data_IF_069785356258
#
_entry.id   IF_069785356258
#
_cell.length_a   1.000
_cell.length_b   1.000
_cell.length_c   1.000
_cell.angle_alpha   90.00
_cell.angle_beta   90.00
_cell.angle_gamma   90.00
#
_symmetry.space_group_name_H-M   'P 1'
#
loop_
_entity.id
_entity.type
_entity.pdbx_description
1 polymer ?
#
# COMPACT_ATOMS: atom_id res chain seq x y z
N UNK A 1 -5.86 7.65 3.55
CA UNK A 1 -4.09 7.63 4.06
C UNK A 1 -3.77 6.26 4.00
N UNK A 2 -3.16 5.75 3.35
CA UNK A 2 -2.26 4.50 3.57
C UNK A 2 -1.00 4.86 4.67
N UNK A 3 -0.34 4.06 5.34
CA UNK A 3 0.76 4.55 6.30
C UNK A 3 1.78 4.22 5.36
N UNK A 4 2.27 5.58 4.83
CA UNK A 4 3.88 5.68 4.62
C UNK A 4 4.40 5.40 5.37
N UNK A 5 5.07 4.04 5.77
CA UNK A 5 6.24 4.10 6.51
C UNK A 5 6.98 5.06 6.04
N UNK A 6 7.39 6.04 6.01
CA UNK A 6 8.75 6.64 6.11
C UNK A 6 9.39 6.12 6.51
N UNK A 7 10.28 5.48 6.03
CA UNK A 7 11.56 4.99 6.55
C UNK A 7 12.59 6.23 6.78
N UNK A 8 12.38 7.58 7.28
CA UNK A 8 12.92 8.56 7.47
C UNK A 8 14.06 7.63 8.30
N UNK A 9 15.50 7.75 8.08
CA UNK A 9 16.75 7.16 8.95
C UNK A 9 16.83 7.72 9.83
N UNK A 10 16.16 7.60 11.18
CA UNK A 10 16.22 8.50 11.87
C UNK A 10 17.98 8.35 12.13
N UNK A 11 18.67 9.32 12.26
CA UNK A 11 20.02 9.79 12.31
C UNK A 11 20.28 9.09 13.51
N UNK A 12 19.81 9.01 14.81
CA UNK A 12 20.38 7.78 15.69
C UNK A 12 20.28 6.66 15.36
N UNK A 13 21.51 6.07 14.88
CA UNK A 13 22.28 5.21 14.66
C UNK A 13 22.42 4.54 16.32
N UNK A 14 21.22 4.01 16.72
CA UNK A 14 21.77 3.35 18.01
C UNK A 14 21.93 2.01 17.97
N UNK A 15 23.43 1.97 18.77
CA UNK A 15 24.24 0.54 18.74
C UNK A 15 23.86 -0.74 19.30
N UNK A 16 22.85 -1.64 18.77
CA UNK A 16 22.16 -2.19 19.01
C UNK A 16 23.23 -3.76 19.53
N UNK A 17 24.73 -3.22 19.08
CA UNK A 17 25.45 -4.87 18.67
C UNK A 17 25.90 -5.20 20.18
N UNK A 18 26.03 -4.19 21.51
CA UNK A 18 25.93 -3.99 22.70
C UNK A 18 24.89 -5.45 23.12
N UNK A 19 23.69 -4.65 23.01
CA UNK A 19 22.30 -5.39 23.81
C UNK A 19 22.51 -6.89 23.34
N UNK A 20 22.56 -7.69 23.67
CA UNK A 20 22.63 -9.29 24.19
C UNK A 20 20.90 -9.71 24.55
N UNK A 21 20.42 -10.33 23.71
CA UNK A 21 18.73 -10.83 23.74
C UNK A 21 18.98 -12.10 24.07
N UNK A 22 18.23 -12.18 25.33
CA UNK A 22 18.65 -13.96 25.21
C UNK A 22 17.23 -15.04 24.70
N UNK A 23 17.21 -15.28 23.40
CA UNK A 23 16.72 -15.80 22.71
C UNK A 23 17.49 -16.85 21.44
N UNK A 24 17.20 -17.97 21.40
CA UNK A 24 17.92 -18.78 19.51
C UNK A 24 16.98 -18.19 19.08
N UNK A 25 17.77 -18.03 17.68
CA UNK A 25 17.19 -17.85 16.44
C UNK A 25 16.87 -19.23 15.87
N UNK A 26 15.91 -19.17 15.04
CA UNK A 26 15.42 -20.54 14.53
C UNK A 26 16.42 -20.80 13.53
N UNK A 27 16.20 -21.96 13.80
CA UNK A 27 17.59 -22.79 12.53
C UNK A 27 19.05 -22.71 13.18
N UNK A 28 19.42 -22.15 13.88
CA UNK A 28 20.41 -21.80 14.69
C UNK A 28 21.11 -21.19 13.81
N UNK A 29 20.88 -20.62 13.29
CA UNK A 29 21.47 -19.05 12.72
C UNK A 29 21.81 -18.14 13.38
N UNK A 30 23.22 -17.64 13.46
CA UNK A 30 23.54 -15.81 14.19
C UNK A 30 23.32 -14.64 13.43
N UNK A 31 21.99 -14.66 14.32
CA UNK A 31 21.36 -12.92 13.55
C UNK A 31 21.57 -12.19 14.73
N UNK A 32 22.76 -12.24 15.56
CA UNK A 32 22.75 -11.00 16.57
C UNK A 32 23.40 -10.39 15.49
N UNK A 33 22.87 -8.61 16.44
CA UNK A 33 23.94 -7.45 15.56
C UNK A 33 25.00 -7.90 15.80
N UNK A 34 26.00 -7.09 14.82
CA UNK A 34 27.64 -7.24 14.69
C UNK A 34 28.24 -8.44 14.44
N UNK A 35 27.45 -9.75 14.49
CA UNK A 35 28.08 -11.30 13.99
C UNK A 35 28.12 -10.90 12.59
N UNK A 36 28.93 -11.46 11.90
CA UNK A 36 29.81 -11.76 10.13
C UNK A 36 28.48 -11.92 9.46
N UNK A 37 27.42 -13.19 9.89
CA UNK A 37 26.38 -13.39 9.35
C UNK A 37 25.13 -12.42 9.13
N UNK A 38 24.83 -11.66 9.97
CA UNK A 38 23.66 -10.53 10.28
C UNK A 38 24.62 -9.58 9.59
N UNK A 39 25.84 -9.20 9.86
CA UNK A 39 26.30 -7.66 8.83
C UNK A 39 26.22 -8.10 7.01
N UNK A 40 26.74 -9.62 6.96
CA UNK A 40 26.71 -10.14 5.58
C UNK A 40 25.17 -9.83 4.93
N UNK A 41 24.48 -10.36 5.57
CA UNK A 41 22.67 -10.08 5.00
C UNK A 41 22.05 -8.94 5.04
N UNK A 42 22.28 -7.99 6.55
CA UNK A 42 22.36 -6.81 6.29
C UNK A 42 22.91 -5.72 5.07
N UNK A 43 24.11 -6.03 4.55
CA UNK A 43 24.65 -5.22 3.71
C UNK A 43 24.31 -5.96 2.37
N UNK A 44 23.75 -7.14 2.11
CA UNK A 44 22.74 -7.66 1.19
C UNK A 44 21.38 -6.69 0.38
N UNK A 45 20.84 -6.82 1.97
CA UNK A 45 19.52 -5.86 1.99
C UNK A 45 19.84 -4.61 1.81
N UNK A 46 20.32 -3.73 2.48
CA UNK A 46 20.95 -2.51 1.82
C UNK A 46 21.59 -1.96 0.72
N UNK A 47 22.02 -3.03 0.31
CA UNK A 47 22.79 -3.09 -1.35
C UNK A 47 21.34 -3.25 -2.37
N UNK A 48 20.74 -3.79 -1.99
CA UNK A 48 19.69 -4.10 -2.73
C UNK A 48 18.50 -2.61 -2.99
N UNK A 49 17.67 -2.28 -1.61
CA UNK A 49 17.37 -1.39 -1.09
C UNK A 49 17.77 0.04 -1.39
N UNK A 50 19.31 0.27 -1.46
CA UNK A 50 19.98 1.41 -2.11
C UNK A 50 20.10 1.56 -3.51
N UNK A 51 20.05 -0.08 -4.59
CA UNK A 51 19.99 0.30 -5.65
C UNK A 51 18.74 0.85 -6.42
N UNK A 52 17.83 -0.09 -5.54
CA UNK A 52 16.20 0.58 -6.08
C UNK A 52 16.03 1.65 -5.74
N UNK A 53 16.55 2.07 -4.69
CA UNK A 53 16.08 4.03 -4.47
C UNK A 53 16.97 4.82 -5.15
N UNK A 54 17.67 4.37 -5.81
CA UNK A 54 18.95 5.11 -6.79
C UNK A 54 18.30 5.56 -8.03
N UNK A 55 17.40 4.03 -8.54
CA UNK A 55 16.63 4.14 -9.83
C UNK A 55 15.45 4.58 -9.88
N UNK A 56 14.82 4.56 -8.21
CA UNK A 56 13.58 5.46 -8.30
C UNK A 56 13.67 6.56 -8.33
N UNK A 57 14.74 7.32 -6.95
CA UNK A 57 14.81 8.78 -7.39
C UNK A 57 14.85 9.45 -8.10
N UNK A 58 15.29 8.76 -9.41
CA UNK A 58 15.37 9.65 -10.78
C UNK A 58 13.42 10.05 -11.35
N UNK A 59 12.72 9.34 -10.13
CA UNK A 59 11.18 10.26 -11.04
C UNK A 59 10.18 10.75 -10.09
N UNK A 60 10.93 11.07 -8.70
CA UNK A 60 10.60 11.91 -7.44
C UNK A 60 9.87 13.45 -7.58
N UNK A 61 11.29 13.87 -8.36
CA UNK A 61 10.75 15.07 -9.16
C UNK A 61 9.80 15.33 -10.26
N UNK A 62 9.65 14.29 -10.73
CA UNK A 62 8.40 14.18 -11.94
C UNK A 62 6.70 13.90 -10.79
N UNK A 63 7.16 12.87 -9.97
CA UNK A 63 5.88 12.29 -9.48
C UNK A 63 5.85 13.10 -8.21
N UNK A 64 6.39 14.45 -8.14
CA UNK A 64 6.50 15.66 -6.87
C UNK A 64 4.88 16.37 -7.85
N UNK A 65 5.66 16.52 -9.55
CA UNK A 65 4.85 17.34 -10.02
C UNK A 65 3.69 16.82 -10.21
N UNK A 66 3.36 15.18 -10.21
CA UNK A 66 2.19 14.93 -10.72
C UNK A 66 1.09 15.16 -10.04
N UNK A 67 1.55 14.92 -8.43
CA UNK A 67 1.01 15.48 -6.91
C UNK A 67 0.23 16.93 -6.83
N UNK A 68 1.12 18.11 -7.07
CA UNK A 68 0.79 19.38 -7.20
C UNK A 68 -0.01 19.38 -8.55
N UNK A 69 -0.39 18.60 -9.34
CA UNK A 69 -1.73 18.98 -10.84
C UNK A 69 -2.73 18.26 -10.19
N UNK A 70 -2.77 16.86 -8.84
CA UNK A 70 -3.61 16.14 -8.96
C UNK A 70 -4.42 16.91 -7.63
N UNK A 71 -3.61 17.25 -6.99
CA UNK A 71 -3.85 18.95 -5.81
C UNK A 71 -4.86 19.58 -6.37
N UNK A 72 -5.92 19.54 -5.40
CA UNK A 72 -7.53 19.77 -5.77
C UNK A 72 -7.21 21.61 -4.73
N UNK A 73 -6.68 21.60 -3.68
CA UNK A 73 -6.12 22.95 -2.68
C UNK A 73 -4.86 22.88 -3.32
N UNK A 74 -4.85 24.32 -4.57
CA UNK A 74 -4.01 25.28 -4.64
C UNK A 74 -3.80 26.40 -3.91
N UNK A 75 -2.30 27.17 -3.03
CA UNK A 75 -2.41 27.51 -2.48
C UNK A 75 -2.87 29.48 -2.71
N UNK A 76 -3.73 29.75 -1.73
CA UNK A 76 -4.42 31.15 -1.92
C UNK A 76 -3.18 32.32 -2.93
N UNK A 77 -3.45 32.70 -4.13
CA UNK A 77 -2.36 33.54 -4.62
C UNK A 77 -2.62 34.52 -3.76
N UNK A 78 -1.52 35.45 -3.31
CA UNK A 78 -1.22 36.75 -2.43
C UNK A 78 -2.62 37.80 -2.22
N UNK A 79 -3.26 37.78 -3.27
CA UNK A 79 -4.37 38.65 -3.88
C UNK A 79 -5.20 37.94 -2.87
N UNK A 80 -5.82 36.64 -3.23
CA UNK A 80 -6.90 35.73 -2.16
C UNK A 80 -6.46 35.77 -0.82
N UNK A 81 -5.50 35.79 -0.46
CA UNK A 81 -4.85 35.87 0.27
C UNK A 81 -5.19 36.54 1.61
N UNK A 82 -4.69 38.06 0.68
CA UNK A 82 -4.53 39.16 1.47
C UNK A 82 -6.47 40.16 1.31
N UNK A 83 -7.27 39.48 0.44
CA UNK A 83 -8.59 39.23 0.31
C UNK A 83 -9.02 38.56 1.55
N UNK A 84 -8.83 37.37 1.90
CA UNK A 84 -9.29 36.78 2.82
C UNK A 84 -8.88 37.28 4.47
N UNK A 85 -7.80 37.73 4.54
CA UNK A 85 -7.46 38.13 5.67
C UNK A 85 -7.88 39.69 5.96
N UNK A 86 -8.51 40.33 5.25
CA UNK A 86 -9.53 41.40 5.31
C UNK A 86 -11.02 41.26 5.72
N UNK A 87 -11.60 40.04 5.20
CA UNK A 87 -12.79 39.77 4.92
C UNK A 87 -12.54 38.08 4.88
N UNK A 88 -13.25 37.54 5.90
CA UNK A 88 -13.62 35.68 5.83
C UNK A 88 -14.47 35.37 4.93
N UNK A 89 -15.43 36.29 5.10
CA UNK A 89 -16.80 35.65 4.18
C UNK A 89 -16.46 35.95 2.33
N UNK A 90 -15.48 36.17 2.10
CA UNK A 90 -15.48 36.24 0.48
C UNK A 90 -14.97 34.73 -0.14
N UNK A 91 -15.77 34.73 -0.75
CA UNK A 91 -15.52 33.10 -1.58
C UNK A 91 -13.91 33.36 -2.01
N UNK A 92 -13.04 32.47 -2.12
CA UNK A 92 -11.89 31.90 -2.77
C UNK A 92 -12.42 30.92 -4.12
N UNK A 93 -11.55 31.20 -5.25
CA UNK A 93 -11.63 30.50 -6.16
C UNK A 93 -11.13 28.90 -6.05
N UNK A 94 -11.49 28.19 -6.06
CA UNK A 94 -11.54 26.52 -6.14
C UNK A 94 -11.14 26.21 -7.47
N UNK A 95 -9.47 26.15 -8.03
CA UNK A 95 -9.64 25.62 -9.31
C UNK A 95 -9.75 23.80 -9.44
N UNK A 96 -10.66 23.20 -10.01
CA UNK A 96 -10.52 21.66 -10.08
C UNK A 96 -9.69 21.74 -10.87
N UNK A 97 -8.83 20.80 -11.07
CA UNK A 97 -8.02 20.42 -12.12
C UNK A 97 -8.38 19.71 -12.94
N UNK A 98 -8.39 19.66 -14.44
CA UNK A 98 -9.17 18.59 -15.37
C UNK A 98 -8.87 17.36 -15.28
N UNK A 99 -7.36 17.29 -15.33
CA UNK A 99 -6.37 16.15 -14.98
C UNK A 99 -7.02 15.39 -13.86
N UNK A 100 -7.56 15.76 -12.79
CA UNK A 100 -8.06 15.25 -11.53
C UNK A 100 -9.15 14.43 -12.34
N UNK A 101 -9.98 15.29 -12.46
CA UNK A 101 -11.04 14.64 -13.27
C UNK A 101 -11.21 13.52 -14.08
N UNK A 102 -9.91 13.67 -15.52
CA UNK A 102 -9.96 12.53 -16.19
C UNK A 102 -9.18 11.16 -15.34
N UNK A 103 -8.56 11.56 -14.67
CA UNK A 103 -8.34 10.32 -13.57
C UNK A 103 -9.16 9.23 -12.69
N UNK A 104 -9.87 10.23 -11.97
CA UNK A 104 -10.98 9.64 -11.51
C UNK A 104 -12.18 8.60 -12.55
N UNK A 105 -12.13 9.39 -13.76
CA UNK A 105 -12.89 8.73 -14.67
C UNK A 105 -12.66 7.67 -15.05
N UNK A 106 -11.20 7.79 -15.83
CA UNK A 106 -10.28 6.41 -15.87
C UNK A 106 -10.51 5.14 -14.53
N UNK A 107 -10.43 5.74 -13.34
CA UNK A 107 -10.04 4.86 -12.21
C UNK A 107 -12.04 4.11 -11.86
N UNK A 108 -12.82 5.40 -12.05
CA UNK A 108 -14.20 4.57 -12.09
C UNK A 108 -14.05 3.33 -13.16
N UNK A 109 -14.08 3.90 -13.97
CA UNK A 109 -14.06 2.73 -15.05
C UNK A 109 -13.19 1.46 -15.06
N UNK A 110 -12.30 1.77 -14.91
CA UNK A 110 -11.30 0.58 -14.29
C UNK A 110 -11.99 -0.22 -13.15
N UNK A 111 -12.33 0.23 -12.17
CA UNK A 111 -12.99 -0.03 -10.88
C UNK A 111 -14.16 -0.92 -11.14
N UNK A 112 -14.80 -0.31 -12.31
CA UNK A 112 -16.33 -1.08 -12.78
C UNK A 112 -15.83 -2.34 -13.60
N UNK A 113 -14.95 -2.24 -14.26
CA UNK A 113 -14.64 -3.24 -15.30
C UNK A 113 -14.00 -4.53 -14.25
N UNK A 114 -13.08 -4.26 -13.06
CA UNK A 114 -11.96 -5.37 -12.23
C UNK A 114 -12.95 -5.49 -11.22
N UNK A 115 -13.70 -4.71 -10.48
CA UNK A 115 -14.45 -5.37 -9.21
C UNK A 115 -15.84 -5.90 -9.39
N UNK A 116 -16.25 -6.76 -10.33
CA UNK A 116 -16.99 -7.87 -10.51
C UNK A 116 -16.70 -8.92 -9.38
N UNK A 117 -17.98 -9.34 -9.13
CA UNK A 117 -17.88 -10.47 -8.19
C UNK A 117 -18.34 -11.83 -8.82
N UNK A 118 -17.33 -12.68 -8.94
CA UNK A 118 -16.31 -12.52 -8.16
C UNK A 118 -14.80 -12.00 -8.78
N UNK A 119 -14.02 -11.30 -8.39
CA UNK A 119 -13.17 -10.23 -8.33
C UNK A 119 -11.99 -11.25 -9.05
N UNK A 120 -11.74 -12.67 -8.68
CA UNK A 120 -10.23 -13.00 -9.56
C UNK A 120 -11.67 -14.87 -9.58
N UNK A 121 -11.71 -14.75 -11.16
CA UNK A 121 -12.18 -16.11 -11.53
C UNK A 121 -11.20 -17.15 -11.81
N UNK A 122 -11.40 -18.62 -11.31
CA UNK A 122 -10.87 -19.73 -11.20
C UNK A 122 -11.35 -20.79 -12.14
N UNK A 123 -10.69 -21.40 -13.07
CA UNK A 123 -10.76 -22.25 -14.01
C UNK A 123 -10.01 -23.91 -13.97
N UNK A 124 -10.75 -25.10 -13.82
CA UNK A 124 -9.95 -25.89 -13.56
C UNK A 124 -9.39 -26.50 -14.96
N UNK A 125 -8.25 -26.83 -14.95
CA UNK A 125 -7.53 -27.48 -16.19
C UNK A 125 -7.93 -28.95 -16.77
N UNK A 126 -8.91 -29.19 -15.58
CA UNK A 126 -9.17 -31.00 -15.83
C UNK A 126 -10.11 -31.32 -15.40
N UNK A 127 -11.29 -32.02 -16.27
CA UNK A 127 -12.63 -31.99 -16.12
C UNK A 127 -13.15 -32.81 -14.04
N UNK A 128 -12.25 -33.53 -13.47
CA UNK A 128 -12.01 -33.26 -12.66
C UNK A 128 -11.89 -32.58 -11.11
N UNK A 129 -11.07 -31.10 -12.22
CA UNK A 129 -11.22 -29.77 -11.32
C UNK A 129 -11.85 -29.00 -10.98
N UNK A 130 -12.64 -29.35 -11.86
CA UNK A 130 -14.01 -28.74 -11.56
C UNK A 130 -14.69 -27.74 -10.32
N UNK A 131 -14.57 -28.93 -9.90
CA UNK A 131 -15.54 -28.66 -8.21
C UNK A 131 -14.41 -28.05 -7.30
N UNK A 132 -13.59 -28.60 -7.49
CA UNK A 132 -12.46 -28.01 -6.27
C UNK A 132 -12.13 -26.64 -6.82
N UNK A 133 -12.07 -26.34 -7.82
CA UNK A 133 -11.99 -24.68 -8.80
C UNK A 133 -13.32 -24.05 -8.06
N UNK A 134 -14.74 -24.26 -8.16
CA UNK A 134 -15.25 -23.47 -7.66
C UNK A 134 -15.65 -23.65 -6.33
N UNK A 135 -14.78 -24.20 -5.39
CA UNK A 135 -14.63 -24.17 -4.11
C UNK A 135 -13.46 -23.27 -3.66
N UNK A 136 -12.74 -22.98 -4.55
CA UNK A 136 -11.70 -22.53 -4.04
C UNK A 136 -11.78 -20.73 -4.90
N UNK A 137 -12.86 -20.78 -5.93
CA UNK A 137 -13.39 -19.12 -5.48
C UNK A 137 -14.12 -19.16 -5.07
N UNK A 138 -15.45 -19.20 -4.22
CA UNK A 138 -16.00 -19.08 -3.06
C UNK A 138 -15.01 -18.50 -1.70
N UNK A 139 -14.20 -19.48 -1.62
CA UNK A 139 -13.21 -18.97 -0.16
C UNK A 139 -12.62 -18.14 -0.72
N UNK A 140 -11.92 -17.68 -1.84
CA UNK A 140 -11.00 -16.49 -2.54
C UNK A 140 -12.00 -15.16 -2.37
N UNK A 141 -13.37 -15.28 -2.92
CA UNK A 141 -14.40 -14.14 -2.84
C UNK A 141 -14.64 -13.83 -1.34
N UNK A 142 -14.71 -14.58 -0.91
CA UNK A 142 -14.81 -14.55 0.79
C UNK A 142 -14.04 -13.53 1.50
N UNK A 143 -12.45 -14.16 1.28
CA UNK A 143 -11.12 -13.15 1.51
C UNK A 143 -11.21 -12.38 0.85
N UNK A 144 -11.16 -11.83 -0.20
CA UNK A 144 -11.49 -10.71 -0.96
C UNK A 144 -12.22 -9.86 0.05
N UNK A 145 -13.36 -10.06 -0.13
CA UNK A 145 -14.76 -8.96 0.95
C UNK A 145 -14.67 -8.95 2.36
N UNK A 146 -13.93 -9.97 3.11
CA UNK A 146 -13.36 -9.48 4.39
C UNK A 146 -12.35 -8.75 4.28
N UNK A 147 -11.06 -8.71 3.79
CA UNK A 147 -10.02 -8.01 3.87
C UNK A 147 -9.95 -6.63 3.20
N UNK A 148 -10.86 -6.72 2.30
CA UNK A 148 -11.20 -5.68 1.36
C UNK A 148 -10.29 -5.00 0.65
N UNK A 149 -9.68 -6.53 -0.18
CA UNK A 149 -8.87 -6.23 -1.51
C UNK A 149 -9.13 -5.27 -2.45
N UNK A 150 -10.35 -4.83 -3.26
CA UNK A 150 -10.98 -4.42 -4.26
C UNK A 150 -10.08 -2.77 -3.50
N UNK A 151 -10.29 -2.74 -2.22
CA UNK A 151 -10.03 -1.24 -1.92
C UNK A 151 -7.84 -1.24 -1.99
N UNK A 152 -7.39 -2.17 -1.56
CA UNK A 152 -5.68 -1.90 -1.71
C UNK A 152 -5.60 -1.97 -3.56
N UNK A 153 -6.24 -2.59 -4.16
CA UNK A 153 -6.27 -2.94 -5.95
C UNK A 153 -6.74 -1.25 -6.57
N UNK A 154 -7.71 -0.92 -5.67
CA UNK A 154 -7.91 0.60 -6.18
C UNK A 154 -6.97 1.54 -6.13
N UNK A 155 -6.27 1.58 -4.86
CA UNK A 155 -4.79 2.26 -4.50
C UNK A 155 -4.02 1.92 -5.52
N UNK A 156 -3.56 0.94 -6.25
CA UNK A 156 -2.86 -0.05 -7.04
C UNK A 156 -2.91 1.25 -8.61
N UNK A 157 -4.14 0.75 -9.12
CA UNK A 157 -4.55 1.67 -10.07
C UNK A 157 -4.19 3.10 -10.17
N UNK A 158 -5.05 3.68 -9.19
CA UNK A 158 -4.62 5.18 -8.92
C UNK A 158 -3.26 5.08 -9.08
N UNK A 159 -2.27 4.79 -8.29
CA UNK A 159 -1.31 5.28 -8.33
C UNK A 159 -0.36 4.51 -9.39
N UNK A 160 -1.00 3.54 -10.42
CA UNK A 160 -0.53 3.14 -11.79
C UNK A 160 -0.30 4.39 -12.53
N UNK A 161 -2.29 4.98 -12.35
CA UNK A 161 -2.79 6.32 -13.32
C UNK A 161 -1.73 7.43 -12.89
N UNK A 162 -1.21 7.47 -12.08
CA UNK A 162 -0.69 8.91 -11.76
C UNK A 162 1.32 8.96 -11.59
N UNK A 163 1.53 7.74 -10.97
CA UNK A 163 3.37 7.76 -11.05
C UNK A 163 4.02 5.92 -12.11
N UNK A 164 3.06 6.04 -13.01
CA UNK A 164 3.15 4.72 -13.89
C UNK A 164 3.29 3.71 -13.27
N UNK A 165 3.46 3.42 -12.34
CA UNK A 165 3.37 2.08 -11.26
C UNK A 165 2.26 2.17 -9.93
N UNK A 166 2.29 1.03 -9.93
CA UNK A 166 1.41 0.57 -8.87
C UNK A 166 1.61 -0.59 -8.11
N UNK A 167 2.30 -0.41 -6.81
CA UNK A 167 2.84 -1.59 -6.03
C UNK A 167 1.81 -2.23 -5.11
N UNK A 168 1.48 -3.56 -5.18
CA UNK A 168 0.41 -4.36 -4.34
C UNK A 168 1.43 -5.67 -4.27
N UNK A 169 1.43 -5.87 -2.77
CA UNK A 169 2.09 -7.27 -1.97
C UNK A 169 0.97 -7.78 -1.53
N UNK A 170 0.45 -8.93 -2.17
CA UNK A 170 -0.79 -9.97 -1.32
C UNK A 170 0.73 -10.89 -0.66
N UNK A 171 -0.44 -11.09 0.50
CA UNK A 171 0.09 -11.55 1.71
C UNK A 171 -0.76 -12.45 2.67
N UNK A 172 -0.61 -13.02 2.43
CA UNK A 172 -1.60 -14.45 3.75
C UNK A 172 -1.03 -14.11 4.99
N UNK A 173 -2.16 -13.62 6.14
CA UNK A 173 -2.15 -13.65 7.57
C UNK A 173 -3.23 -14.78 8.14
N UNK A 174 -2.69 -15.23 8.91
CA UNK A 174 -3.87 -15.77 10.13
C UNK A 174 -4.21 -15.17 10.88
N UNK A 175 -5.52 -15.02 11.32
CA UNK A 175 -6.16 -14.95 12.17
C UNK A 175 -6.80 -15.85 12.61
N UNK A 176 -6.99 -15.77 14.13
CA UNK A 176 -7.88 -16.58 14.67
C UNK A 176 -9.15 -16.00 15.56
N UNK A 177 -10.23 -16.09 15.17
CA UNK A 177 -11.40 -15.99 16.07
C UNK A 177 -11.41 -16.97 17.37
N UNK A 178 -12.27 -16.34 18.19
CA UNK A 178 -13.29 -17.11 19.27
C UNK A 178 -14.52 -17.85 18.67
N UNK A 179 -14.65 -19.02 18.68
CA UNK A 179 -15.60 -20.03 18.12
C UNK A 179 -16.67 -19.68 19.36
N UNK A 180 -17.76 -18.80 19.51
CA UNK A 180 -19.03 -19.14 20.03
C UNK A 180 -19.46 -20.61 20.28
N UNK A 181 -19.51 -21.01 21.18
CA UNK A 181 -20.16 -22.10 22.12
C UNK A 181 -21.40 -21.94 22.46
N UNK A 182 -22.72 -22.21 21.73
CA UNK A 182 -24.01 -22.38 22.14
C UNK A 182 -24.14 -22.76 23.69
N UNK A 183 -24.31 -22.15 25.34
CA UNK A 183 -24.97 -21.62 26.19
C UNK A 183 -25.48 -23.04 26.29
N UNK A 184 -25.41 -24.41 26.83
CA UNK A 184 -26.21 -25.35 27.44
C UNK A 184 -27.17 -24.92 28.73
N UNK A 185 -27.46 -23.84 28.99
CA UNK A 185 -28.31 -23.47 30.32
C UNK A 185 -29.49 -23.15 29.72
N UNK A 186 -30.53 -24.02 29.80
CA UNK A 186 -32.03 -23.98 29.20
C UNK A 186 -32.79 -23.50 30.81
#
# INVERSE_FOLDING_TARGET
>A
MPYIVVGEADTQHADYSRETYDYEYPHGLDLKPGSVFHDGLRNKIWSRARESRNELSKRFPSWNEVDRTLTTYIPLKDVEKNLKSKDATKPVSIVFPYSYSMLEALLTYLSMAFFQDPMFQYEGVEDDDTQGTMLLELIIRLHCIKTKVPLAVHTILRDSLSYGVGIGIPGWRNQYGKKPIKSTIV
#
